data_IF_554550724192
#
_entry.id   IF_554550724192
#
_cell.length_a   1.000
_cell.length_b   1.000
_cell.length_c   1.000
_cell.angle_alpha   90.00
_cell.angle_beta   90.00
_cell.angle_gamma   90.00
#
_symmetry.space_group_name_H-M   'P 1'
#
loop_
_entity.id
_entity.type
_entity.pdbx_description
1 polymer ?
#
# COMPACT_ATOMS: atom_id res chain seq x y z
N UNK A 1 -0.36 6.92 -13.79
CA UNK A 1 0.73 7.52 -13.76
C UNK A 1 2.51 6.64 -13.60
N UNK A 2 3.67 7.33 -13.53
CA UNK A 2 4.53 6.93 -13.65
C UNK A 2 4.93 5.87 -12.32
N UNK A 3 4.76 6.57 -11.15
CA UNK A 3 4.67 5.70 -9.87
C UNK A 3 4.34 4.38 -9.66
N UNK A 4 2.78 4.22 -10.43
CA UNK A 4 1.79 3.17 -10.86
C UNK A 4 2.17 1.97 -11.84
N UNK A 5 2.85 2.82 -12.56
CA UNK A 5 3.55 1.69 -13.90
C UNK A 5 5.13 1.26 -13.20
N UNK A 6 5.42 1.66 -12.54
CA UNK A 6 6.78 1.52 -12.12
C UNK A 6 6.44 0.14 -10.74
N UNK A 7 5.53 0.40 -9.97
CA UNK A 7 4.94 -0.61 -8.97
C UNK A 7 4.75 -2.19 -9.87
N UNK A 8 3.33 -1.62 -10.94
CA UNK A 8 3.22 -2.36 -11.87
C UNK A 8 4.06 -3.57 -12.33
N UNK A 9 5.20 -3.12 -12.93
CA UNK A 9 6.23 -3.56 -13.90
C UNK A 9 7.34 -4.12 -12.92
N UNK A 10 7.44 -4.28 -11.48
CA UNK A 10 8.08 -4.65 -10.76
C UNK A 10 6.99 -5.97 -10.13
N UNK A 11 5.92 -5.61 -10.05
CA UNK A 11 4.94 -6.72 -9.52
C UNK A 11 4.89 -8.26 -10.60
N UNK A 12 4.87 -7.37 -12.18
CA UNK A 12 4.63 -8.25 -12.89
C UNK A 12 5.99 -9.20 -13.36
N UNK A 13 6.78 -8.49 -13.05
CA UNK A 13 8.01 -8.86 -13.22
C UNK A 13 8.33 -10.01 -12.05
N UNK A 14 8.36 -10.19 -10.91
CA UNK A 14 8.33 -11.26 -9.81
C UNK A 14 7.36 -12.18 -9.50
N UNK A 15 5.70 -12.23 -10.35
CA UNK A 15 5.29 -13.00 -10.50
C UNK A 15 5.45 -13.70 -11.93
N UNK A 16 5.73 -13.17 -12.85
CA UNK A 16 5.63 -14.04 -14.42
C UNK A 16 7.17 -14.34 -14.31
N UNK A 17 8.30 -14.18 -13.63
CA UNK A 17 9.70 -14.43 -13.65
C UNK A 17 10.54 -13.40 -14.87
N UNK A 18 9.93 -13.01 -15.80
CA UNK A 18 10.29 -11.87 -16.71
C UNK A 18 9.70 -10.74 -16.99
N UNK A 19 10.72 -9.12 -17.38
CA UNK A 19 10.26 -8.08 -17.35
C UNK A 19 8.80 -7.94 -18.28
N UNK A 20 8.32 -6.94 -17.97
CA UNK A 20 7.24 -6.72 -18.45
C UNK A 20 7.08 -6.02 -19.86
N UNK A 21 6.70 -6.27 -21.13
CA UNK A 21 6.60 -6.02 -22.16
C UNK A 21 6.66 -4.56 -22.28
N UNK A 22 7.33 -4.03 -23.25
CA UNK A 22 7.28 -2.49 -23.47
C UNK A 22 5.66 -2.21 -24.02
N UNK A 23 5.20 -1.59 -22.67
CA UNK A 23 3.68 -0.79 -23.01
C UNK A 23 3.02 -0.72 -21.53
N UNK A 24 1.66 -0.92 -21.10
CA UNK A 24 1.22 -1.31 -20.20
C UNK A 24 1.16 -2.67 -19.92
N UNK A 25 1.79 -3.33 -19.08
CA UNK A 25 2.02 -4.57 -18.54
C UNK A 25 -0.08 -5.24 -18.67
N UNK A 26 0.05 -6.28 -19.25
CA UNK A 26 -1.05 -7.16 -18.95
C UNK A 26 -1.05 -8.05 -17.40
N UNK A 27 -1.34 -7.47 -16.53
CA UNK A 27 -1.16 -7.36 -14.97
C UNK A 27 -1.85 -8.99 -14.84
N UNK A 28 -3.26 -9.11 -15.59
CA UNK A 28 -3.96 -10.16 -15.01
C UNK A 28 -3.26 -11.09 -14.05
N UNK A 29 -1.93 -12.07 -14.79
CA UNK A 29 -1.54 -12.86 -13.83
C UNK A 29 -0.53 -11.92 -12.41
N UNK A 30 -0.34 -11.41 -12.12
CA UNK A 30 -0.20 -10.38 -11.23
C UNK A 30 -1.10 -9.93 -10.16
N UNK A 31 -2.25 -10.10 -10.50
CA UNK A 31 -3.96 -9.27 -10.12
C UNK A 31 -4.29 -10.60 -9.86
N UNK A 32 -3.63 -11.95 -9.37
CA UNK A 32 -4.23 -13.00 -9.14
C UNK A 32 -3.53 -13.00 -7.62
N UNK A 33 -2.16 -12.55 -7.84
CA UNK A 33 -1.51 -12.77 -6.28
C UNK A 33 -1.62 -10.87 -5.52
N UNK A 34 -2.01 -10.29 -6.21
CA UNK A 34 -2.16 -8.82 -5.51
C UNK A 34 -3.23 -8.42 -6.08
N UNK A 35 -3.55 -7.50 -4.62
CA UNK A 35 -4.41 -6.27 -4.95
C UNK A 35 -3.48 -4.66 -4.75
N UNK A 36 -4.27 -3.90 -5.86
CA UNK A 36 -3.47 -2.93 -6.36
C UNK A 36 -4.53 -1.48 -5.74
N UNK A 37 -4.72 -1.20 -4.96
CA UNK A 37 -5.32 -0.14 -4.27
C UNK A 37 -5.32 0.97 -4.24
N UNK A 38 -5.71 2.18 -4.10
CA UNK A 38 -5.69 3.84 -3.36
C UNK A 38 -6.67 3.71 -2.12
N UNK A 39 -6.21 4.25 -0.80
CA UNK A 39 -7.06 4.95 -0.18
C UNK A 39 -8.29 5.56 -0.46
N UNK A 40 -8.13 6.64 -1.91
CA UNK A 40 -9.04 7.20 -2.32
C UNK A 40 -9.43 6.47 -3.75
N UNK A 41 -10.15 5.66 -4.19
CA UNK A 41 -10.44 5.18 -5.25
C UNK A 41 -10.34 5.75 -6.50
N UNK A 42 -10.12 7.11 -6.67
CA UNK A 42 -10.48 8.24 -7.50
C UNK A 42 -8.81 8.54 -7.72
N UNK A 43 -8.27 9.45 -9.41
CA UNK A 43 -7.39 9.99 -10.04
C UNK A 43 -7.49 11.39 -9.13
N UNK A 44 -6.70 11.71 -8.58
CA UNK A 44 -6.61 13.42 -8.11
C UNK A 44 -6.76 14.45 -9.31
N UNK A 45 -7.30 15.28 -8.95
CA UNK A 45 -7.83 16.37 -9.82
C UNK A 45 -6.27 17.09 -9.83
N UNK A 46 -5.40 17.28 -10.97
CA UNK A 46 -4.00 17.77 -10.73
C UNK A 46 -3.14 17.14 -10.41
N UNK A 47 -3.03 15.95 -9.52
CA UNK A 47 -2.33 15.30 -8.72
C UNK A 47 -2.34 15.55 -7.47
N UNK A 48 -2.95 16.33 -7.06
CA UNK A 48 -3.11 17.18 -5.61
C UNK A 48 -3.73 15.69 -4.81
N UNK A 49 -3.27 16.60 -3.47
CA UNK A 49 -3.15 14.67 -2.17
C UNK A 49 -5.07 15.32 -2.00
N UNK A 50 -5.91 14.59 -1.61
CA UNK A 50 -7.35 14.59 -1.20
C UNK A 50 -7.49 15.03 0.12
N UNK A 51 -8.26 16.17 -0.01
CA UNK A 51 -8.42 16.78 1.80
C UNK A 51 -9.10 15.47 2.56
N UNK A 52 -8.46 15.66 4.05
CA UNK A 52 -8.66 14.29 5.59
C UNK A 52 -9.96 13.84 5.35
N UNK A 53 -10.68 15.30 4.96
CA UNK A 53 -12.28 14.72 5.00
C UNK A 53 -12.93 13.50 3.65
N UNK A 54 -12.41 13.60 2.74
CA UNK A 54 -12.74 12.78 1.52
C UNK A 54 -11.70 11.90 1.91
N UNK A 55 -10.79 11.72 2.30
CA UNK A 55 -9.89 10.14 2.73
C UNK A 55 -10.61 9.49 4.04
N UNK A 56 -11.25 10.25 4.98
CA UNK A 56 -12.24 9.70 5.73
C UNK A 56 -13.05 9.39 5.47
N UNK A 57 -13.94 9.93 4.59
CA UNK A 57 -15.71 9.22 3.79
C UNK A 57 -14.73 8.52 3.42
N UNK A 58 -14.08 7.43 2.48
CA UNK A 58 -13.97 6.46 2.05
C UNK A 58 -12.98 5.39 2.92
N UNK A 59 -12.47 5.64 3.78
CA UNK A 59 -11.69 4.66 4.92
C UNK A 59 -13.06 3.53 5.24
N UNK A 60 -14.24 3.57 5.73
CA UNK A 60 -15.11 2.43 5.57
C UNK A 60 -15.17 1.58 4.56
N UNK A 61 -15.24 1.68 3.32
CA UNK A 61 -15.27 1.09 2.11
C UNK A 61 -13.81 0.34 1.88
N UNK A 62 -12.71 1.03 2.39
CA UNK A 62 -10.83 0.58 2.16
C UNK A 62 -10.98 -0.32 3.44
N UNK A 63 -11.32 -0.34 4.74
CA UNK A 63 -11.63 -1.19 5.81
C UNK A 63 -12.54 -2.18 5.54
N UNK A 64 -13.53 -2.09 4.88
CA UNK A 64 -14.16 -3.48 4.53
C UNK A 64 -13.32 -4.33 3.61
N UNK A 65 -13.02 -3.70 2.59
CA UNK A 65 -12.30 -4.45 1.58
C UNK A 65 -11.23 -5.48 1.87
N UNK A 66 -10.55 -4.81 3.30
CA UNK A 66 -9.05 -5.25 3.68
C UNK A 66 -10.00 -6.02 5.16
N UNK A 67 -10.98 -6.05 5.87
CA UNK A 67 -11.45 -6.78 6.69
C UNK A 67 -12.19 -8.45 5.89
N UNK A 68 -12.92 -7.94 4.31
CA UNK A 68 -14.02 -8.73 4.69
C UNK A 68 -13.87 -9.05 3.47
N UNK A 69 -12.98 -8.70 2.35
CA UNK A 69 -12.83 -9.49 1.01
C UNK A 69 -11.64 -9.64 0.60
N UNK A 70 -10.96 -8.91 1.14
CA UNK A 70 -9.56 -9.20 0.21
C UNK A 70 -8.65 -10.11 1.61
N UNK A 71 -8.03 -11.92 0.90
CA UNK A 71 -7.40 -12.54 1.59
C UNK A 71 -5.91 -12.42 2.05
N UNK A 72 -5.33 -11.50 1.30
CA UNK A 72 -3.64 -11.22 1.93
C UNK A 72 -3.43 -10.65 3.39
N UNK A 73 -2.25 -11.17 3.97
CA UNK A 73 -1.93 -10.02 5.17
C UNK A 73 -1.24 -8.98 5.49
N UNK A 74 -0.55 -9.27 4.37
CA UNK A 74 0.65 -7.93 4.47
C UNK A 74 -0.21 -6.84 3.48
N UNK A 75 0.07 -5.26 4.04
CA UNK A 75 -0.35 -4.25 2.66
C UNK A 75 0.79 -3.59 2.58
N UNK A 76 1.74 -3.60 1.56
CA UNK A 76 2.70 -2.63 1.21
C UNK A 76 2.38 -1.11 0.93
N UNK A 77 2.61 -0.20 2.02
CA UNK A 77 2.26 1.27 1.51
C UNK A 77 2.97 2.15 1.19
N UNK A 78 2.53 2.75 0.21
CA UNK A 78 3.30 4.01 -0.88
C UNK A 78 3.50 5.43 -0.02
N UNK A 79 4.23 5.52 0.63
CA UNK A 79 4.61 6.70 0.98
C UNK A 79 3.84 7.03 2.31
N UNK A 80 4.17 8.10 3.36
CA UNK A 80 3.82 8.54 4.73
C UNK A 80 2.61 8.67 4.99
N UNK A 81 1.59 9.32 4.24
CA UNK A 81 -0.02 9.27 4.23
C UNK A 81 -0.88 7.95 3.99
N UNK A 82 -0.34 7.09 3.13
CA UNK A 82 -0.66 5.74 3.11
C UNK A 82 -0.36 4.89 4.60
N UNK A 83 0.80 5.08 4.85
CA UNK A 83 1.32 4.45 5.60
C UNK A 83 0.34 5.07 7.20
N UNK A 84 0.14 6.14 7.36
CA UNK A 84 -0.26 6.93 8.82
C UNK A 84 -2.29 6.56 8.86
N UNK A 85 -2.78 6.40 7.46
CA UNK A 85 -3.74 5.93 7.02
C UNK A 85 -4.03 4.39 8.17
N UNK A 86 -3.27 3.64 8.76
CA UNK A 86 -3.33 2.25 9.76
C UNK A 86 -3.33 3.02 11.16
N UNK A 87 -3.19 4.26 11.61
CA UNK A 87 -3.48 5.08 12.96
C UNK A 87 -4.42 4.80 13.43
N UNK A 88 -6.11 4.39 12.67
CA UNK A 88 -6.82 4.26 13.92
C UNK A 88 -6.58 2.88 14.05
N UNK A 89 -6.43 2.00 13.14
CA UNK A 89 -6.28 0.42 13.70
C UNK A 89 -5.01 -0.16 14.71
N UNK A 90 -3.53 0.79 14.31
CA UNK A 90 -2.82 0.15 15.31
C UNK A 90 -1.99 1.36 16.60
N UNK A 91 -3.13 2.41 16.73
CA UNK A 91 -2.79 3.44 17.58
C UNK A 91 -2.03 4.50 17.49
N UNK A 92 -2.14 5.83 17.26
CA UNK A 92 -1.71 7.07 16.73
C UNK A 92 -0.27 7.40 17.20
N UNK A 93 0.00 6.68 18.29
CA UNK A 93 1.54 6.57 19.37
C UNK A 93 2.55 5.74 18.56
N UNK A 94 1.71 4.40 18.31
CA UNK A 94 2.69 3.30 17.62
C UNK A 94 3.21 3.83 16.36
N UNK A 95 2.12 4.13 15.71
CA UNK A 95 2.59 4.74 14.23
C UNK A 95 3.44 6.00 14.06
N UNK A 96 3.59 6.73 15.35
CA UNK A 96 4.96 7.62 14.99
C UNK A 96 5.95 7.12 15.67
N UNK A 97 5.77 6.39 16.93
CA UNK A 97 7.32 5.56 17.23
C UNK A 97 7.75 4.93 15.54
N UNK A 98 7.02 3.99 15.56
CA UNK A 98 7.39 2.96 14.28
C UNK A 98 7.83 4.44 13.39
N UNK A 99 6.89 5.39 12.28
CA UNK A 99 7.77 5.95 11.66
C UNK A 99 8.71 6.75 12.36
N UNK A 100 9.48 7.35 13.60
CA UNK A 100 10.76 7.11 13.72
C UNK A 100 12.00 6.33 13.66
N UNK A 101 11.33 5.52 13.10
CA UNK A 101 12.49 4.10 13.06
C UNK A 101 13.43 4.53 11.81
N UNK A 102 15.28 4.48 11.67
CA UNK A 102 15.71 4.42 10.79
C UNK A 102 15.48 3.53 9.75
N UNK A 103 14.93 2.35 9.80
CA UNK A 103 14.95 0.85 9.78
C UNK A 103 13.22 0.95 8.86
N UNK A 104 12.81 2.17 9.18
CA UNK A 104 11.13 2.07 9.23
C UNK A 104 10.65 1.12 7.63
N UNK A 105 11.62 1.34 6.73
CA UNK A 105 10.89 0.72 4.98
C UNK A 105 11.34 -0.57 4.75
N UNK A 106 12.03 -1.25 5.82
CA UNK A 106 12.95 -2.99 5.81
C UNK A 106 11.32 -3.44 7.18
N UNK A 107 11.09 -2.69 8.29
CA UNK A 107 10.39 -3.27 9.63
C UNK A 107 8.94 -3.31 8.70
N UNK A 108 8.53 -4.16 9.61
CA UNK A 108 6.58 -4.10 9.42
C UNK A 108 5.94 -4.05 10.68
N UNK A 109 4.76 -3.27 10.95
CA UNK A 109 3.79 -3.25 11.60
C UNK A 109 3.07 -3.90 12.03
N UNK A 110 2.50 -4.20 13.11
CA UNK A 110 1.62 -5.47 13.27
C UNK A 110 -0.34 -4.10 13.47
N UNK A 111 -0.96 -4.45 12.88
CA UNK A 111 -2.54 -3.77 13.22
C UNK A 111 -3.46 -4.84 13.19
N UNK A 112 -4.48 -4.26 13.72
CA UNK A 112 -5.81 -5.00 13.52
C UNK A 112 -6.68 -3.92 13.00
N UNK A 113 -7.50 -4.25 11.37
CA UNK A 113 -8.18 -3.50 10.59
C UNK A 113 -9.52 -4.04 11.52
N UNK A 114 -10.62 -3.20 11.74
CA UNK A 114 -11.73 -2.98 12.13
C UNK A 114 -12.61 -2.39 10.93
N UNK A 115 -13.84 -3.72 10.46
CA UNK A 115 -14.91 -2.73 9.71
C UNK A 115 -16.25 -3.45 10.21
N UNK A 116 -16.86 -2.63 9.80
CA UNK A 116 -18.88 -2.68 10.39
C UNK A 116 -19.37 -3.17 8.92
N UNK A 117 -20.28 -4.49 9.04
CA UNK A 117 -20.82 -5.12 7.44
C UNK A 117 -21.72 -5.22 8.07
N UNK A 118 -23.21 -5.16 7.51
CA UNK A 118 -24.31 -6.03 8.09
C UNK A 118 -25.04 -5.83 9.69
N UNK A 119 -24.40 -5.29 10.02
CA UNK A 119 -24.45 -4.81 11.72
C UNK A 119 -23.64 -5.73 12.81
N UNK A 120 -22.59 -6.64 12.09
CA UNK A 120 -21.63 -7.00 12.53
C UNK A 120 -19.76 -6.03 12.35
N UNK A 121 -19.42 -6.06 13.35
CA UNK A 121 -18.05 -5.56 13.26
C UNK A 121 -17.02 -6.97 13.30
N UNK A 122 -16.35 -7.04 11.95
CA UNK A 122 -15.51 -7.89 11.62
C UNK A 122 -13.64 -7.25 11.93
N UNK A 123 -12.99 -7.95 12.73
CA UNK A 123 -11.89 -7.31 12.96
C UNK A 123 -10.78 -8.90 11.80
N UNK A 124 -9.37 -8.12 11.58
CA UNK A 124 -8.76 -8.87 11.04
C UNK A 124 -7.37 -8.32 11.02
N UNK A 125 -6.39 -9.30 12.01
CA UNK A 125 -4.88 -8.80 11.72
C UNK A 125 -4.01 -8.30 10.62
N UNK A 126 -3.70 -7.73 10.41
CA UNK A 126 -2.61 -7.15 8.87
C UNK A 126 -1.44 -7.22 9.39
N UNK A 127 -0.23 -7.29 8.44
CA UNK A 127 1.17 -6.37 9.13
C UNK A 127 0.91 -5.40 7.81
N UNK A 128 1.69 -4.19 8.17
CA UNK A 128 1.81 -2.97 7.62
C UNK A 128 3.10 -2.91 6.97
N UNK A 129 3.78 -3.20 6.15
CA UNK A 129 5.18 -2.99 5.44
C UNK A 129 5.31 -1.44 4.24
N UNK A 130 5.61 -0.57 4.89
CA UNK A 130 5.93 0.96 4.52
C UNK A 130 7.17 0.82 3.15
N UNK A 131 6.77 1.36 2.59
CA UNK A 131 8.11 1.99 1.38
C UNK A 131 7.99 3.30 1.09
N UNK A 132 9.03 4.41 1.11
CA UNK A 132 8.96 5.34 0.69
C UNK A 132 8.05 6.01 -0.68
N UNK A 133 7.74 6.87 -0.97
CA UNK A 133 6.69 7.25 -2.18
C UNK A 133 7.32 7.27 -3.28
N UNK A 134 7.49 7.04 -4.24
CA UNK A 134 7.58 6.44 -5.51
C UNK A 134 6.99 7.78 -6.57
N UNK A 135 7.51 9.09 -5.87
CA UNK A 135 7.11 10.21 -6.71
C UNK A 135 8.88 10.85 -7.10
N UNK A 136 9.35 11.28 -8.34
CA UNK A 136 10.66 11.60 -9.09
C UNK A 136 11.01 13.06 -8.02
N UNK A 137 9.48 13.32 -7.55
CA UNK A 137 10.01 14.88 -6.65
C UNK A 137 10.93 14.47 -4.95
N UNK A 138 10.86 13.04 -4.58
CA UNK A 138 11.34 12.63 -3.41
C UNK A 138 12.89 11.57 -4.13
N UNK A 139 13.81 12.31 -4.28
CA UNK A 139 14.93 12.49 -5.28
C UNK A 139 15.76 11.65 -4.15
N UNK A 140 16.03 11.61 -2.91
CA UNK A 140 16.57 10.94 -1.90
C UNK A 140 16.02 9.36 -1.88
N UNK A 141 15.04 8.96 -2.03
CA UNK A 141 13.99 7.65 -1.96
C UNK A 141 14.22 7.40 -3.16
N UNK A 142 14.00 7.88 -4.63
CA UNK A 142 13.26 7.60 -5.84
C UNK A 142 14.46 6.17 -6.42
N UNK A 143 15.38 6.28 -5.85
CA UNK A 143 16.91 5.70 -6.64
C UNK A 143 16.90 4.66 -5.68
N UNK A 144 16.54 4.64 -4.70
CA UNK A 144 16.37 3.63 -3.32
C UNK A 144 15.13 3.04 -3.76
N UNK A 145 14.52 2.90 -3.83
CA UNK A 145 12.74 2.47 -4.18
C UNK A 145 12.51 1.12 -4.85
N UNK A 146 13.50 1.40 -6.23
CA UNK A 146 13.09 0.01 -7.26
C UNK A 146 13.69 -1.39 -5.72
N UNK A 147 14.91 -1.33 -5.09
CA UNK A 147 15.41 -2.28 -4.73
C UNK A 147 14.97 -2.52 -3.24
N UNK A 148 14.04 -1.45 -2.47
CA UNK A 148 13.18 -1.59 -1.45
C UNK A 148 11.96 -2.47 -1.48
N UNK A 149 11.26 -1.79 -3.26
CA UNK A 149 10.32 -2.92 -3.39
C UNK A 149 10.37 -3.99 -4.08
N UNK A 150 11.24 -4.23 -4.70
CA UNK A 150 11.90 -5.76 -4.83
C UNK A 150 12.01 -6.37 -3.34
N UNK A 151 12.62 -6.16 -2.63
CA UNK A 151 12.25 -7.07 -1.31
C UNK A 151 11.39 -7.21 -0.94
N UNK A 152 10.62 -6.08 -0.73
CA UNK A 152 9.25 -6.33 -0.81
C UNK A 152 8.50 -7.60 -0.84
N UNK A 153 8.67 -7.56 -2.49
CA UNK A 153 7.95 -8.82 -2.97
C UNK A 153 8.47 -10.09 -3.00
N UNK A 154 10.17 -10.35 -3.19
CA UNK A 154 10.58 -10.99 -2.59
C UNK A 154 10.43 -12.07 -1.22
N UNK A 155 9.63 -10.93 -0.05
CA UNK A 155 9.41 -11.64 0.67
C UNK A 155 8.37 -11.99 1.24
N UNK A 156 6.68 -11.53 0.17
CA UNK A 156 5.75 -11.39 0.68
C UNK A 156 4.98 -12.24 -0.91
N UNK A 157 5.70 -12.54 -1.99
CA UNK A 157 5.12 -13.01 -2.91
C UNK A 157 5.53 -14.57 -3.59
#
# INVERSE_FOLDING_TARGET
GGAGRRVRSAVYEQVAGQPAPSGDPRLAPALERVLLTNTVPYKPVGNKAYPPAVRERFRPFIAELLCCHWRGGVVVTLGSEAFRWFAPYAGRAAVEEFWARPDRYEAEMACVIRADRAGATAERPLLVAPLPHPSPLNQAWWERFPALLRRRLERFL
#
